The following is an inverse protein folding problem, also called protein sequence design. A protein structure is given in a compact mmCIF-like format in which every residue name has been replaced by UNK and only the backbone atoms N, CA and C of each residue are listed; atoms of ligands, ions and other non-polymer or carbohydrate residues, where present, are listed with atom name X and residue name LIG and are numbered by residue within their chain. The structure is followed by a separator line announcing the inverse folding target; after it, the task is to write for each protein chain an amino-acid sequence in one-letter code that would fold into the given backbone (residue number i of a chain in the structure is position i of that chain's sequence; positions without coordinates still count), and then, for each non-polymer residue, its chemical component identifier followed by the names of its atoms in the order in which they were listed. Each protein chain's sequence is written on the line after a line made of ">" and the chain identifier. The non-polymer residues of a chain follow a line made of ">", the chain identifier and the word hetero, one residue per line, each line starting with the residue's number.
data_IF_359310510115
#
_entry.id   IF_359310510115
#
_cell.length_a   1.000
_cell.length_b   1.000
_cell.length_c   1.000
_cell.angle_alpha   90.00
_cell.angle_beta   90.00
_cell.angle_gamma   90.00
#
_symmetry.space_group_name_H-M   'P 1'
#
loop_
_entity.id
_entity.type
_entity.pdbx_description
1 polymer ?
#
# COMPACT_ATOMS: atom_id res chain seq x y z
N UNK A 1 0.93 -0.56 0.55
CA UNK A 1 0.48 -0.40 2.40
C UNK A 1 0.75 -1.73 3.07
N UNK A 2 1.58 -1.29 4.22
CA UNK A 2 2.10 -2.32 5.10
C UNK A 2 0.65 -3.20 5.65
N UNK A 3 1.10 -4.72 5.75
CA UNK A 3 -0.49 -5.48 6.80
C UNK A 3 -0.61 -4.99 7.79
N UNK A 4 0.10 -4.24 8.72
CA UNK A 4 -0.33 -3.38 10.12
C UNK A 4 -0.89 -2.44 9.81
N UNK A 5 -0.71 -1.68 8.92
CA UNK A 5 -1.24 -0.12 8.43
C UNK A 5 -2.18 -0.56 8.14
N UNK A 6 -2.35 -1.65 7.38
CA UNK A 6 -4.02 -1.76 6.77
C UNK A 6 -4.95 -2.09 7.34
N UNK A 7 -4.37 -3.14 8.53
CA UNK A 7 -5.48 -3.74 9.49
C UNK A 7 -5.58 -1.95 10.43
N UNK A 8 -4.86 -1.29 10.65
CA UNK A 8 -5.09 -0.23 11.47
C UNK A 8 -6.64 0.60 11.01
N UNK A 9 -6.09 0.98 9.97
CA UNK A 9 -7.31 1.59 9.08
C UNK A 9 -8.72 1.51 8.73
N UNK A 10 -8.33 0.12 8.50
CA UNK A 10 -9.82 -0.98 7.68
C UNK A 10 -10.45 -1.39 9.27
N UNK A 11 -10.05 -1.16 10.20
CA UNK A 11 -10.36 -1.84 11.34
C UNK A 11 -10.53 -3.35 11.67
N UNK A 12 -9.86 -4.11 11.06
CA UNK A 12 -9.59 -5.93 10.73
C UNK A 12 -9.06 -5.93 11.83
N UNK A 13 -9.37 -7.34 12.72
CA UNK A 13 -9.00 -7.93 13.59
C UNK A 13 -7.42 -7.97 13.71
N UNK A 14 -6.73 -7.58 14.79
CA UNK A 14 -5.23 -7.50 14.31
C UNK A 14 -4.69 -9.01 14.64
N UNK A 15 -5.54 -10.19 14.93
CA UNK A 15 -5.25 -11.25 14.79
C UNK A 15 -5.61 -11.82 13.88
N UNK A 16 -5.88 -11.70 12.61
CA UNK A 16 -6.32 -11.46 11.25
C UNK A 16 -4.59 -11.68 10.40
N UNK A 17 -4.60 -12.67 9.85
CA UNK A 17 -3.57 -12.79 8.70
C UNK A 17 -3.65 -12.15 7.76
N UNK A 18 -3.71 -11.17 7.59
CA UNK A 18 -4.55 -9.80 6.16
C UNK A 18 -3.03 -10.07 5.01
N UNK A 19 -1.94 -10.60 5.04
CA UNK A 19 -0.83 -11.26 4.61
C UNK A 19 -1.85 -12.48 3.21
N UNK A 20 -2.13 -12.77 3.96
CA UNK A 20 -3.19 -13.88 2.51
C UNK A 20 -3.83 -13.31 1.43
N UNK A 21 -4.53 -12.05 1.42
CA UNK A 21 -4.94 -11.31 1.22
C UNK A 21 -4.10 -10.45 0.40
N UNK A 22 -2.86 -10.11 0.17
CA UNK A 22 -1.76 -9.33 -0.05
C UNK A 22 -1.40 -10.00 -0.92
N UNK A 23 -0.89 -9.85 -2.75
CA UNK A 23 0.31 -10.35 -3.36
C UNK A 23 0.60 -9.02 -3.81
N UNK A 24 2.11 -8.92 -4.14
CA UNK A 24 3.41 -8.27 -4.96
C UNK A 24 2.58 -8.04 -6.25
N UNK A 25 2.60 -6.70 -6.62
CA UNK A 25 2.64 -6.54 -7.84
C UNK A 25 3.00 -5.08 -8.24
N UNK A 26 2.75 -4.52 -9.61
CA UNK A 26 3.63 -3.39 -10.26
C UNK A 26 2.64 -2.82 -10.85
N UNK A 27 2.30 -1.44 -11.52
CA UNK A 27 1.94 -0.83 -12.58
C UNK A 27 2.92 -0.41 -13.09
N UNK A 28 2.50 0.14 -14.42
CA UNK A 28 3.61 0.69 -15.67
C UNK A 28 2.94 2.12 -15.71
N UNK A 29 3.72 2.75 -16.33
CA UNK A 29 2.98 4.24 -16.58
C UNK A 29 2.61 5.17 -15.17
N UNK A 30 3.39 4.98 -14.60
CA UNK A 30 3.45 5.47 -12.59
C UNK A 30 4.83 5.50 -11.85
N UNK A 31 5.24 7.18 -11.17
CA UNK A 31 6.32 6.88 -10.31
C UNK A 31 5.75 7.42 -9.41
N UNK A 32 6.72 7.50 -8.19
CA UNK A 32 6.89 8.06 -6.84
C UNK A 32 7.14 8.95 -6.70
N UNK A 33 6.62 9.86 -5.64
CA UNK A 33 6.71 11.38 -5.55
C UNK A 33 7.06 11.58 -4.33
N UNK A 34 7.38 12.28 -3.54
CA UNK A 34 7.13 13.36 -2.35
C UNK A 34 6.26 14.26 -2.64
N UNK A 35 5.56 14.78 -1.68
CA UNK A 35 4.82 16.22 -1.20
C UNK A 35 6.34 17.04 0.06
N UNK A 36 7.08 16.20 0.61
CA UNK A 36 8.00 16.92 1.73
C UNK A 36 8.84 15.41 1.70
N UNK A 37 9.99 15.72 2.17
CA UNK A 37 11.60 14.83 2.67
C UNK A 37 10.88 13.78 3.62
N UNK A 38 10.28 13.51 4.32
CA UNK A 38 9.52 12.84 5.41
C UNK A 38 7.97 12.52 5.20
N UNK A 39 7.41 12.72 4.19
CA UNK A 39 5.77 12.40 3.38
C UNK A 39 5.64 10.93 3.40
N UNK A 40 4.84 10.08 3.48
CA UNK A 40 4.75 9.12 2.29
C UNK A 40 4.68 9.48 0.93
N UNK A 41 4.89 8.53 0.32
CA UNK A 41 5.38 8.86 -1.36
C UNK A 41 3.75 8.62 -1.83
N UNK A 42 3.53 9.76 -2.93
CA UNK A 42 2.02 9.24 -3.37
C UNK A 42 2.48 8.86 -4.65
N UNK A 43 1.58 8.45 -5.54
CA UNK A 43 1.71 7.82 -7.04
C UNK A 43 1.16 8.72 -7.89
N UNK A 44 2.26 9.05 -9.07
CA UNK A 44 2.01 10.11 -10.25
C UNK A 44 2.10 9.54 -11.40
N UNK A 45 0.89 9.89 -12.07
CA UNK A 45 0.90 9.02 -13.70
C UNK A 45 2.14 10.02 -14.27
N UNK A 46 2.82 9.12 -14.98
CA UNK A 46 3.64 9.69 -15.81
C UNK A 46 3.73 9.24 -17.56
N UNK A 47 4.41 10.20 -18.21
CA UNK A 47 4.35 10.02 -19.74
C UNK A 47 5.02 9.08 -20.26
N UNK A 48 6.18 8.27 -19.71
CA UNK A 48 7.11 7.53 -19.68
C UNK A 48 5.67 6.01 -19.34
N UNK A 49 5.51 5.34 -20.58
CA UNK A 49 5.19 3.86 -20.24
C UNK A 49 5.58 2.87 -19.25
N UNK A 50 7.07 3.29 -19.15
CA UNK A 50 7.83 2.22 -19.24
C UNK A 50 8.27 2.37 -17.53
N UNK A 51 7.84 3.52 -16.87
CA UNK A 51 7.65 3.69 -15.41
C UNK A 51 7.12 3.02 -15.09
N UNK A 52 7.55 2.53 -13.56
CA UNK A 52 6.81 1.31 -13.06
C UNK A 52 6.87 1.62 -10.94
N UNK A 53 5.74 1.58 -10.54
CA UNK A 53 5.75 1.27 -9.17
C UNK A 53 5.33 -0.04 -8.95
N UNK A 54 6.03 -0.30 -7.44
CA UNK A 54 6.03 -1.51 -7.23
C UNK A 54 5.10 -1.29 -5.81
N UNK A 55 4.52 -2.63 -5.36
CA UNK A 55 3.47 -2.52 -4.49
C UNK A 55 2.57 -4.07 -3.82
N UNK A 56 1.56 -3.27 -3.15
CA UNK A 56 1.27 -4.51 -2.72
C UNK A 56 -0.26 -4.90 -3.11
N UNK A 57 -0.97 -6.02 -4.41
CA UNK A 57 -2.40 -5.66 -4.77
C UNK A 57 -3.03 -6.28 -3.10
N UNK A 58 -4.21 -5.61 -2.92
CA UNK A 58 -4.56 -6.44 -1.53
C UNK A 58 -6.35 -6.62 -2.05
N UNK A 59 -6.55 -7.98 -2.45
CA UNK A 59 -7.78 -9.00 -2.18
C UNK A 59 -8.60 -8.81 -1.27
N UNK A 60 -9.94 -9.10 -1.56
CA UNK A 60 -10.97 -9.60 -0.95
C UNK A 60 -11.60 -8.90 0.09
N UNK A 61 -11.34 -7.30 -0.22
CA UNK A 61 -11.49 -5.76 0.74
C UNK A 61 -13.47 -5.48 0.55
N UNK A 62 -14.23 -5.87 1.01
CA UNK A 62 -15.47 -5.36 1.15
C UNK A 62 -15.71 -4.01 1.26
N UNK A 63 -17.38 -3.42 0.88
CA UNK A 63 -17.56 -2.28 0.58
C UNK A 63 -17.34 -1.13 1.53
N UNK A 64 -17.24 -1.85 2.97
CA UNK A 64 -17.08 -0.89 3.84
C UNK A 64 -15.50 -0.57 4.23
N UNK A 65 -14.86 -1.57 3.88
CA UNK A 65 -13.08 -1.72 4.41
C UNK A 65 -12.56 -0.66 2.98
N UNK A 66 -13.33 -0.59 1.49
CA UNK A 66 -12.62 -0.03 0.75
C UNK A 66 -13.20 1.30 1.21
N UNK A 67 -14.47 1.60 2.00
CA UNK A 67 -14.81 3.25 2.05
C UNK A 67 -14.01 3.58 3.01
N UNK A 68 -13.31 3.24 4.28
CA UNK A 68 -12.37 3.44 4.79
C UNK A 68 -11.05 3.66 4.36
N UNK A 69 -10.42 3.12 2.81
CA UNK A 69 -9.32 3.26 2.52
C UNK A 69 -9.31 4.57 2.07
N UNK A 70 -10.96 4.77 1.02
CA UNK A 70 -11.34 5.74 0.22
C UNK A 70 -11.13 7.36 1.08
N UNK A 71 -12.04 7.19 2.30
CA UNK A 71 -11.65 8.02 3.57
C UNK A 71 -10.31 8.59 4.09
N UNK A 72 -9.45 7.80 4.16
CA UNK A 72 -8.25 7.86 4.16
C UNK A 72 -7.30 8.45 3.53
N UNK A 73 -6.96 8.34 2.25
CA UNK A 73 -6.57 8.23 0.74
C UNK A 73 -6.96 9.77 0.01
N UNK A 74 -8.09 9.66 0.15
CA UNK A 74 -9.39 10.24 -1.00
C UNK A 74 -9.36 11.54 -1.06
N UNK A 75 -8.20 12.39 0.13
CA UNK A 75 -8.42 14.04 0.48
C UNK A 75 -7.64 14.76 -0.59
N UNK A 76 -6.57 13.91 -1.03
CA UNK A 76 -5.17 14.77 -1.98
C UNK A 76 -5.25 13.67 -3.46
N UNK A 77 -5.76 12.41 -3.52
CA UNK A 77 -5.60 11.58 -4.50
C UNK A 77 -7.01 11.47 -4.87
N UNK A 78 -7.11 11.19 -6.40
CA UNK A 78 -8.17 10.35 -7.17
C UNK A 78 -8.38 8.47 -6.73
N UNK A 79 -8.90 8.02 -6.73
CA UNK A 79 -9.31 6.82 -7.31
C UNK A 79 -9.46 6.14 -8.75
N UNK A 80 -8.42 5.65 -9.18
CA UNK A 80 -8.49 5.08 -10.58
C UNK A 80 -8.11 3.87 -10.68
N UNK A 81 -9.05 3.33 -11.99
CA UNK A 81 -8.58 1.95 -12.29
C UNK A 81 -7.01 1.93 -13.32
N UNK A 82 -6.42 1.10 -12.26
CA UNK A 82 -5.00 0.72 -12.66
C UNK A 82 -5.02 -0.40 -12.97
N UNK A 83 -4.13 -1.02 -14.32
CA UNK A 83 -3.91 -2.63 -14.76
C UNK A 83 -2.60 -3.05 -13.74
N UNK A 84 -2.58 -3.71 -12.79
CA UNK A 84 -1.66 -4.22 -12.42
C UNK A 84 -0.89 -5.42 -12.42
N UNK A 85 0.67 -5.86 -12.48
CA UNK A 85 0.75 -7.46 -12.96
C UNK A 85 1.79 -7.99 -11.80
N UNK A 86 0.67 -9.41 -11.51
CA UNK A 86 1.26 -9.94 -10.32
C UNK A 86 2.61 -10.02 -10.33
N UNK A 87 3.52 -9.99 -9.67
CA UNK A 87 4.92 -10.25 -9.39
C UNK A 87 5.18 -11.49 -8.73
N UNK A 88 5.26 -12.84 -8.49
CA UNK A 88 5.40 -14.09 -8.10
C UNK A 88 6.91 -14.32 -7.91
N UNK A 89 7.71 -14.57 -6.76
CA UNK A 89 8.78 -15.42 -6.30
C UNK A 89 8.98 -16.16 -6.74
N UNK A 90 10.54 -16.43 -8.08
CA UNK A 90 10.47 -17.68 -7.93
C UNK A 90 11.16 -18.74 -6.83
N UNK A 91 10.31 -19.71 -6.17
CA UNK A 91 11.15 -20.80 -5.45
C UNK A 91 12.31 -21.57 -5.50
N UNK A 92 12.59 -21.26 -7.17
CA UNK A 92 13.83 -22.12 -7.73
C UNK A 92 14.84 -20.59 -7.69
N UNK A 93 14.66 -19.62 -8.45
CA UNK A 93 15.68 -18.99 -8.11
C UNK A 93 15.79 -17.56 -6.89
N UNK A 94 16.41 -17.70 -5.47
CA UNK A 94 15.99 -16.91 -5.01
C UNK A 94 16.09 -14.84 -5.13
N UNK A 95 16.76 -14.59 -6.25
CA UNK A 95 16.42 -12.99 -6.36
C UNK A 95 16.03 -12.81 -7.36
N UNK A 96 15.23 -13.86 -8.34
CA UNK A 96 14.42 -13.47 -9.24
C UNK A 96 12.50 -13.60 -8.85
N UNK A 97 11.81 -12.33 -9.04
CA UNK A 97 10.83 -11.93 -9.00
C UNK A 97 10.43 -12.35 -10.39
N UNK A 98 9.07 -13.01 -11.17
CA UNK A 98 8.97 -13.54 -12.38
C UNK A 98 7.62 -12.45 -12.28
N UNK A 99 7.71 -11.63 -13.57
CA UNK A 99 6.02 -10.69 -13.43
C UNK A 99 5.08 -12.15 -14.41
N UNK A 100 4.36 -12.10 -13.86
CA UNK A 100 2.69 -13.06 -14.45
C UNK A 100 2.50 -12.11 -15.51
N UNK A 101 2.35 -13.09 -16.67
CA UNK A 101 1.94 -11.97 -18.01
C UNK A 101 -0.05 -11.72 -17.66
N UNK A 102 -0.35 -12.08 -17.05
CA UNK A 102 -1.85 -11.91 -16.91
C UNK A 102 -1.60 -10.32 -15.74
N UNK A 103 -2.21 -9.44 -16.81
CA UNK A 103 -2.70 -7.94 -15.64
C UNK A 103 -4.02 -8.29 -15.17
N UNK A 104 -4.29 -7.47 -13.91
CA UNK A 104 -5.45 -7.63 -13.29
C UNK A 104 -6.09 -6.23 -13.24
N UNK A 105 -6.81 -5.82 -13.17
CA UNK A 105 -8.18 -4.46 -13.26
C UNK A 105 -7.92 -4.33 -11.43
N UNK A 106 -7.50 -3.19 -10.95
CA UNK A 106 -7.45 -2.56 -9.34
C UNK A 106 -7.57 -1.19 -9.20
N UNK A 107 -8.22 -1.07 -8.21
CA UNK A 107 -8.62 0.54 -7.89
C UNK A 107 -6.58 0.34 -7.48
N UNK A 108 -6.57 1.85 -7.40
CA UNK A 108 -5.22 2.86 -7.21
C UNK A 108 -5.42 4.07 -6.97
N UNK A 109 -4.52 4.56 -5.61
CA UNK A 109 -4.75 6.02 -5.54
C UNK A 109 -3.63 6.59 -6.05
N UNK A 110 -4.29 7.82 -7.05
CA UNK A 110 -3.47 8.50 -8.16
C UNK A 110 -3.26 9.95 -7.89
N UNK A 111 -1.87 10.80 -7.27
CA UNK A 111 -1.91 12.04 -7.20
C UNK A 111 -2.92 12.56 -8.12
N UNK A 112 -3.80 13.91 -8.14
CA UNK A 112 -4.28 14.35 -8.84
C UNK A 112 -3.88 16.22 -8.98
N UNK A 113 -3.28 16.57 -7.94
CA UNK A 113 -2.67 17.86 -8.36
C UNK A 113 -1.55 18.08 -8.95
N UNK A 114 -1.19 19.49 -9.37
CA UNK A 114 0.10 19.57 -9.77
C UNK A 114 1.78 18.83 -9.39
N UNK A 115 2.05 18.56 -10.84
CA UNK A 115 3.27 17.99 -10.07
C UNK A 115 4.58 19.19 -9.73
N UNK A 116 4.32 20.22 -9.60
CA UNK A 116 5.44 21.71 -9.13
C UNK A 116 5.57 21.03 -7.98
N UNK A 117 6.74 21.62 -7.38
CA UNK A 117 7.44 20.78 -5.96
C UNK A 117 7.27 19.64 -5.63
N UNK A 118 6.97 18.86 -6.31
CA UNK A 118 6.88 17.09 -5.87
C UNK A 118 8.17 16.85 -5.80
N UNK A 119 8.67 15.85 -4.82
CA UNK A 119 10.05 15.27 -5.19
C UNK A 119 10.10 13.87 -5.95
N UNK A 120 11.06 14.18 -6.77
CA UNK A 120 10.61 12.42 -7.67
C UNK A 120 11.55 11.50 -6.49
N UNK A 121 11.15 10.21 -6.43
CA UNK A 121 11.72 8.98 -6.11
C UNK A 121 12.20 8.30 -7.08
N UNK A 122 13.82 7.89 -6.89
CA UNK A 122 14.38 6.80 -7.79
C UNK A 122 13.93 6.03 -8.02
N UNK A 123 13.44 5.45 -6.44
CA UNK A 123 13.06 3.74 -6.34
C UNK A 123 11.58 3.67 -6.47
N UNK A 124 11.46 2.65 -7.45
CA UNK A 124 10.20 1.64 -7.88
C UNK A 124 9.34 1.59 -6.62
N UNK A 125 9.49 1.69 -5.32
CA UNK A 125 9.03 0.91 -4.32
C UNK A 125 9.01 2.33 -3.16
N UNK A 126 7.98 2.13 -2.41
CA UNK A 126 8.44 2.99 -1.44
C UNK A 126 9.18 2.21 -0.16
N UNK A 127 10.81 3.53 0.15
CA UNK A 127 11.35 3.11 1.40
C UNK A 127 10.75 2.88 2.60
N UNK A 128 10.69 1.62 3.52
CA UNK A 128 9.94 2.08 4.39
C UNK A 128 10.39 1.68 5.91
N UNK A 129 12.27 1.86 5.73
CA UNK A 129 13.34 2.40 6.29
C UNK A 129 12.82 3.57 7.76
N UNK A 130 12.46 4.69 6.91
CA UNK A 130 12.05 6.06 8.17
C UNK A 130 11.04 5.43 8.70
N UNK A 131 9.61 5.47 7.70
CA UNK A 131 8.69 5.45 8.57
C UNK A 131 8.15 4.18 9.42
N UNK A 132 8.92 3.13 9.54
CA UNK A 132 9.22 1.96 10.43
C UNK A 132 9.81 2.75 11.90
N UNK A 133 10.33 4.09 11.97
CA UNK A 133 11.39 4.23 13.00
C UNK A 133 10.21 5.46 13.68
N UNK A 134 9.49 6.02 12.82
CA UNK A 134 8.48 6.95 13.34
C UNK A 134 7.49 6.78 14.40
N UNK A 135 7.21 7.63 15.71
CA UNK A 135 5.84 7.49 16.41
C UNK A 135 4.66 7.34 15.95
N UNK A 136 4.48 7.41 14.90
CA UNK A 136 3.08 7.23 13.98
C UNK A 136 2.88 5.70 14.21
N UNK A 137 3.77 5.18 13.09
CA UNK A 137 4.40 3.26 13.12
C UNK A 137 3.92 3.07 14.46
N UNK A 138 4.96 3.52 15.16
CA UNK A 138 4.84 3.06 17.06
C UNK A 138 3.41 2.69 17.37
N UNK A 139 2.59 4.10 17.56
CA UNK A 139 0.92 4.39 17.98
C UNK A 139 0.56 3.39 17.66
N UNK A 140 0.33 3.16 15.86
CA UNK A 140 -0.77 2.28 15.32
C UNK A 140 -0.29 0.78 15.85
N UNK A 141 1.01 0.21 16.00
CA UNK A 141 1.51 -1.37 16.72
C UNK A 141 1.29 -1.28 17.84
N UNK A 142 0.75 0.13 19.20
CA UNK A 142 0.53 -0.07 19.98
C UNK A 142 -0.97 -0.17 20.11
N UNK A 143 -1.79 0.87 19.49
CA UNK A 143 -3.16 0.15 19.52
C UNK A 143 -3.85 -0.85 19.29
N UNK A 144 -3.19 -1.23 18.23
CA UNK A 144 -3.53 -3.31 17.62
C UNK A 144 -3.19 -4.04 18.89
N UNK A 145 -2.00 -4.19 19.64
CA UNK A 145 -1.46 -4.93 20.67
C UNK A 145 -2.90 -4.61 21.69
N UNK A 146 -3.01 -3.23 21.87
CA UNK A 146 -4.29 -2.96 22.78
C UNK A 146 -5.35 -4.15 22.62
N UNK A 147 -5.95 -3.43 21.25
CA UNK A 147 -7.10 -4.04 21.23
C UNK A 147 -6.96 -5.72 21.38
N UNK A 148 -6.00 -6.26 20.89
CA UNK A 148 -5.91 -7.66 21.26
C UNK A 148 -6.22 -8.08 22.41
N UNK A 149 -5.76 -7.18 23.75
CA UNK A 149 -5.53 -7.43 24.82
C UNK A 149 -6.92 -7.20 25.31
N UNK A 150 -7.93 -6.25 24.89
CA UNK A 150 -9.06 -6.07 25.52
C UNK A 150 -10.23 -7.38 24.84
N UNK A 151 -9.64 -7.85 23.48
CA UNK A 151 -10.75 -8.69 22.80
C UNK A 151 -10.75 -9.84 23.94
N UNK A 152 -9.29 -10.33 24.40
CA UNK A 152 -9.47 -11.31 25.23
C UNK A 152 -9.94 -11.06 26.74
N UNK A 153 -10.67 -10.07 27.12
CA UNK A 153 -11.24 -10.16 28.17
C UNK A 153 -12.48 -10.56 28.25
N UNK A 154 -13.33 -10.69 27.56
CA UNK A 154 -14.76 -11.05 27.09
C UNK A 154 -15.13 -12.74 27.52
N UNK A 155 -14.02 -13.68 27.94
CA UNK A 155 -14.13 -15.05 28.19
C UNK A 155 -13.65 -15.01 29.67
N UNK A 156 -14.40 -14.58 30.77
CA UNK A 156 -14.80 -15.34 32.18
C UNK A 156 -15.57 -14.99 33.19
#
# INVERSE_FOLDING_TARGET
>A
MLPTVLKYFIGENPATDITKRMTRACVSGYMLYQISPNSPPVVVQTSNPHDTVHGMLVLGLDVDQRNLIYDLEGGLMNLVDAKVQIRLRDSSLPCHDICSGRKIDAGMFAWHGSKEGLIPLESTAWPLDCFLKEKFYENIVNSQRRNMLDGSGLFL
#
